data_IF_426419727107
#
_entry.id   IF_426419727107
#
_cell.length_a   1.000
_cell.length_b   1.000
_cell.length_c   1.000
_cell.angle_alpha   90.00
_cell.angle_beta   90.00
_cell.angle_gamma   90.00
#
_symmetry.space_group_name_H-M   'P 1'
#
loop_
_entity.id
_entity.type
_entity.pdbx_description
1 polymer ?
#
# COMPACT_ATOMS: atom_id res chain seq x y z
N UNK A 1 -20.54 4.66 25.47
CA UNK A 1 -19.12 4.44 24.77
C UNK A 1 -19.17 3.17 24.14
N UNK A 2 -19.38 2.51 23.03
CA UNK A 2 -19.72 1.23 22.71
C UNK A 2 -18.15 1.02 21.51
N UNK A 3 -17.23 0.60 22.16
CA UNK A 3 -15.85 0.32 21.61
C UNK A 3 -16.49 -0.46 20.25
N UNK A 4 -16.86 -0.41 18.83
CA UNK A 4 -16.92 -0.98 17.63
C UNK A 4 -15.93 -1.72 17.90
N UNK A 5 -15.96 -3.03 18.28
CA UNK A 5 -15.04 -4.19 17.64
C UNK A 5 -14.63 -4.31 16.47
N UNK A 6 -13.13 -4.21 16.39
CA UNK A 6 -12.57 -3.87 15.04
C UNK A 6 -13.30 -4.80 14.34
N UNK A 7 -13.83 -4.63 13.19
CA UNK A 7 -14.61 -5.48 11.77
C UNK A 7 -13.88 -6.53 11.72
N UNK A 8 -14.48 -7.55 11.11
CA UNK A 8 -13.94 -8.67 10.32
C UNK A 8 -12.92 -8.00 9.28
N UNK A 9 -13.47 -7.14 8.76
CA UNK A 9 -13.53 -6.15 7.53
C UNK A 9 -12.02 -5.09 7.41
N UNK A 10 -12.07 -4.78 8.72
CA UNK A 10 -10.69 -4.01 9.41
C UNK A 10 -9.58 -4.36 9.58
N UNK A 11 -10.00 -5.94 9.92
CA UNK A 11 -8.78 -6.63 10.54
C UNK A 11 -8.37 -7.64 9.46
N UNK A 12 -9.06 -7.96 8.16
CA UNK A 12 -8.58 -8.73 7.40
C UNK A 12 -7.16 -7.79 6.48
N UNK A 13 -6.70 -6.93 6.26
CA UNK A 13 -5.83 -6.41 5.43
C UNK A 13 -4.57 -5.94 6.00
N UNK A 14 -4.95 -6.22 7.76
CA UNK A 14 -3.49 -6.25 9.08
C UNK A 14 -3.17 -7.56 9.03
N UNK A 15 -4.08 -8.92 8.93
CA UNK A 15 -4.03 -10.31 8.88
C UNK A 15 -2.88 -10.29 7.73
N UNK A 16 -3.44 -9.92 6.55
CA UNK A 16 -3.11 -10.35 5.28
C UNK A 16 -1.55 -9.78 5.32
N UNK A 17 -1.06 -8.82 5.56
CA UNK A 17 0.16 -8.16 5.87
C UNK A 17 0.90 -9.04 6.89
N UNK A 18 0.46 -9.38 7.99
CA UNK A 18 1.28 -9.71 8.91
C UNK A 18 1.54 -11.49 8.11
N UNK A 19 0.48 -11.86 7.79
CA UNK A 19 0.54 -13.36 7.22
C UNK A 19 1.99 -13.05 5.91
N UNK A 20 1.95 -12.32 5.04
CA UNK A 20 2.98 -12.10 4.19
C UNK A 20 4.28 -11.46 5.10
N UNK A 21 4.65 -10.56 5.86
CA UNK A 21 5.66 -11.02 6.45
C UNK A 21 6.50 -12.07 7.15
N UNK A 22 5.26 -12.93 7.73
CA UNK A 22 5.28 -14.03 8.32
C UNK A 22 6.17 -15.21 6.88
N UNK A 23 5.30 -15.21 6.29
CA UNK A 23 5.82 -16.02 5.07
C UNK A 23 7.71 -15.46 4.39
N UNK A 24 7.79 -14.48 4.18
CA UNK A 24 8.95 -13.73 3.33
C UNK A 24 9.98 -14.09 4.99
N UNK A 25 9.72 -14.00 6.32
CA UNK A 25 10.36 -14.39 7.46
C UNK A 25 10.64 -15.74 7.28
N UNK A 26 9.69 -17.14 7.32
CA UNK A 26 10.31 -17.96 7.13
C UNK A 26 10.70 -18.54 6.09
N UNK A 27 10.63 -17.85 5.12
CA UNK A 27 11.56 -18.53 3.52
C UNK A 27 12.65 -18.27 4.24
N UNK A 28 13.36 -16.73 4.41
CA UNK A 28 14.48 -16.52 4.67
C UNK A 28 15.32 -17.23 5.70
N UNK A 29 14.46 -17.73 6.73
CA UNK A 29 15.30 -18.65 7.87
C UNK A 29 15.29 -19.79 7.32
N UNK A 30 14.24 -20.24 6.94
CA UNK A 30 14.76 -21.05 5.74
C UNK A 30 15.92 -21.51 4.77
N UNK A 31 15.74 -20.42 4.14
CA UNK A 31 16.90 -21.14 3.34
C UNK A 31 18.52 -20.52 3.70
N UNK A 32 18.55 -19.26 4.61
CA UNK A 32 19.68 -18.70 5.89
C UNK A 32 19.92 -20.46 6.30
N UNK A 33 19.28 -20.90 7.30
CA UNK A 33 19.49 -21.89 8.41
C UNK A 33 19.49 -23.25 7.74
N UNK A 34 18.88 -23.69 7.00
CA UNK A 34 18.05 -24.96 6.42
C UNK A 34 18.59 -25.30 5.20
N UNK A 35 19.02 -24.38 4.32
CA UNK A 35 19.58 -24.56 2.89
C UNK A 35 20.28 -23.73 2.52
N UNK A 36 21.56 -23.60 4.50
CA UNK A 36 22.89 -23.26 4.50
C UNK A 36 23.29 -22.01 3.40
N UNK A 37 22.55 -20.93 2.54
CA UNK A 37 22.77 -19.84 1.72
C UNK A 37 23.82 -19.12 2.72
N UNK A 38 24.86 -18.80 2.81
CA UNK A 38 25.28 -17.92 2.83
C UNK A 38 25.34 -16.60 2.09
N UNK A 39 25.40 -16.58 0.93
CA UNK A 39 25.40 -15.40 -0.05
C UNK A 39 24.53 -14.58 0.21
N UNK A 40 24.02 -13.58 0.06
CA UNK A 40 22.72 -12.70 0.26
C UNK A 40 22.50 -12.14 -0.86
N UNK A 41 23.37 -12.16 -1.86
CA UNK A 41 22.70 -11.78 -3.05
C UNK A 41 22.16 -13.06 -4.00
N UNK A 42 22.66 -14.65 -3.64
CA UNK A 42 21.69 -16.15 -4.21
C UNK A 42 20.74 -16.00 -2.96
N UNK A 43 20.59 -15.42 -2.39
CA UNK A 43 19.12 -15.61 -1.44
C UNK A 43 18.37 -14.64 -1.91
N UNK A 44 18.96 -13.15 -1.99
CA UNK A 44 17.70 -12.26 -2.32
C UNK A 44 17.48 -12.85 -3.69
N UNK A 45 18.10 -13.53 -4.77
CA UNK A 45 17.41 -14.11 -5.98
C UNK A 45 16.28 -15.05 -6.04
N UNK A 46 16.77 -15.68 -5.04
CA UNK A 46 15.48 -16.77 -4.23
C UNK A 46 14.09 -16.80 -4.62
N UNK A 47 14.79 -15.67 -3.14
CA UNK A 47 13.42 -14.95 -2.62
C UNK A 47 12.48 -14.10 -3.57
N UNK A 48 13.22 -13.21 -4.76
CA UNK A 48 12.49 -12.55 -5.45
C UNK A 48 11.16 -13.55 -6.47
N UNK A 49 11.34 -15.04 -6.65
CA UNK A 49 10.46 -15.99 -6.47
C UNK A 49 9.42 -16.01 -6.00
N UNK A 50 9.56 -16.02 -4.73
CA UNK A 50 8.45 -16.09 -3.87
C UNK A 50 7.19 -14.77 -4.12
N UNK A 51 8.33 -13.68 -4.34
CA UNK A 51 7.71 -12.21 -4.48
C UNK A 51 6.39 -12.61 -6.03
N UNK A 52 6.88 -13.13 -7.17
CA UNK A 52 6.62 -13.80 -8.29
C UNK A 52 5.12 -14.48 -7.88
N UNK A 53 5.71 -15.63 -7.19
CA UNK A 53 4.05 -16.30 -6.88
C UNK A 53 3.00 -15.48 -5.87
N UNK A 54 3.61 -14.66 -5.06
CA UNK A 54 2.38 -13.74 -4.58
C UNK A 54 1.43 -12.80 -5.22
N UNK A 55 2.46 -12.14 -6.65
CA UNK A 55 1.37 -11.91 -7.72
C UNK A 55 0.57 -12.74 -8.45
N UNK A 56 1.24 -13.84 -8.44
CA UNK A 56 0.29 -14.61 -9.41
C UNK A 56 -0.94 -15.01 -8.60
N UNK A 57 -0.90 -14.93 -7.27
CA UNK A 57 -1.80 -15.55 -5.89
C UNK A 57 -2.97 -14.62 -5.98
N UNK A 58 -2.40 -13.21 -5.84
CA UNK A 58 -2.96 -11.87 -5.96
C UNK A 58 -3.52 -11.74 -7.20
N UNK A 59 -3.85 -11.59 -8.40
CA UNK A 59 -4.13 -11.88 -9.88
C UNK A 59 -5.42 -12.43 -9.93
N UNK A 60 -5.13 -14.07 -9.46
CA UNK A 60 -6.13 -14.42 -9.09
C UNK A 60 -7.19 -14.56 -8.63
N UNK A 61 -7.04 -13.80 -7.25
CA UNK A 61 -7.87 -13.48 -5.90
C UNK A 61 -8.54 -12.55 -6.74
N UNK A 62 -7.68 -11.05 -7.23
CA UNK A 62 -8.59 -10.17 -7.48
C UNK A 62 -9.35 -10.69 -8.67
N UNK A 63 -9.03 -11.18 -9.73
CA UNK A 63 -10.22 -11.51 -10.61
C UNK A 63 -11.26 -12.22 -10.30
N UNK A 64 -11.04 -13.69 -9.60
CA UNK A 64 -12.23 -14.43 -8.69
C UNK A 64 -13.12 -13.55 -7.98
N UNK A 65 -12.67 -12.20 -6.81
CA UNK A 65 -13.14 -11.42 -5.99
C UNK A 65 -14.12 -10.87 -6.72
N UNK A 66 -13.48 -10.05 -8.24
CA UNK A 66 -13.95 -8.94 -9.32
C UNK A 66 -15.31 -9.39 -9.36
N UNK A 67 -14.90 -10.86 -10.11
CA UNK A 67 -16.45 -11.25 -10.47
C UNK A 67 -17.07 -11.81 -9.79
N UNK A 68 -17.05 -12.55 -8.47
CA UNK A 68 -18.26 -12.80 -7.60
C UNK A 68 -19.10 -11.41 -7.53
N UNK A 69 -17.83 -10.85 -7.24
CA UNK A 69 -18.64 -9.13 -6.33
C UNK A 69 -19.63 -8.51 -7.94
N UNK A 70 -19.57 -8.46 -8.99
CA UNK A 70 -20.33 -8.33 -9.97
C UNK A 70 -21.22 -8.89 -10.31
N UNK A 71 -20.73 -10.49 -10.25
CA UNK A 71 -22.16 -11.11 -10.25
C UNK A 71 -23.63 -11.17 -9.17
N UNK A 72 -22.81 -10.31 -7.99
CA UNK A 72 -23.39 -10.24 -6.75
C UNK A 72 -24.33 -9.31 -7.22
N UNK A 73 -23.87 -8.24 -7.42
CA UNK A 73 -24.33 -7.00 -7.72
C UNK A 73 -25.32 -6.66 -8.68
N UNK A 74 -25.36 -7.45 -10.01
CA UNK A 74 -25.88 -7.33 -11.48
C UNK A 74 -26.86 -8.53 -10.85
N UNK A 75 -27.12 -9.19 -10.66
CA UNK A 75 -27.84 -10.10 -10.16
C UNK A 75 -28.92 -9.88 -9.07
N UNK A 76 -28.28 -8.85 -7.80
CA UNK A 76 -29.32 -7.89 -7.18
C UNK A 76 -30.25 -7.10 -7.70
N UNK A 77 -29.54 -6.67 -8.51
CA UNK A 77 -30.21 -5.46 -9.50
C UNK A 77 -31.42 -6.47 -10.54
N UNK A 78 -30.84 -6.93 -11.23
CA UNK A 78 -31.77 -7.83 -12.23
C UNK A 78 -32.93 -8.24 -11.48
N UNK A 79 -32.79 -9.01 -10.15
CA UNK A 79 -33.79 -9.30 -9.31
C UNK A 79 -35.03 -8.06 -8.60
N UNK A 80 -34.25 -7.53 -8.34
CA UNK A 80 -34.88 -5.96 -8.01
C UNK A 80 -35.70 -5.02 -8.61
N UNK A 81 -34.56 -4.44 -9.33
CA UNK A 81 -35.09 -3.22 -10.55
C UNK A 81 -35.81 -3.78 -11.03
N UNK A 82 -35.68 -4.59 -12.22
CA UNK A 82 -35.94 -5.45 -13.57
C UNK A 82 -37.47 -6.80 -12.89
N UNK A 83 -37.26 -7.31 -12.18
CA UNK A 83 -37.98 -8.39 -11.81
C UNK A 83 -39.02 -7.96 -10.65
N UNK A 84 -38.69 -7.24 -10.02
CA UNK A 84 -39.57 -6.79 -8.57
C UNK A 84 -40.33 -5.19 -8.54
N UNK A 85 -39.33 -4.90 -9.59
CA UNK A 85 -39.89 -3.80 -9.80
C UNK A 85 -39.43 -2.57 -8.26
N UNK A 86 -38.48 -2.60 -7.26
CA UNK A 86 -38.47 -2.09 -6.10
C UNK A 86 -37.15 -1.54 -5.99
N UNK A 87 -36.68 -0.17 -5.13
CA UNK A 87 -35.41 0.16 -5.49
C UNK A 87 -34.02 -0.78 -4.98
N UNK A 88 -33.17 -0.09 -5.32
CA UNK A 88 -31.85 -0.69 -4.84
C UNK A 88 -31.51 -0.61 -3.62
N UNK A 89 -30.82 -1.92 -2.85
CA UNK A 89 -31.19 -2.32 -1.48
C UNK A 89 -32.35 -2.27 -0.86
N UNK A 90 -33.50 -2.71 -2.15
CA UNK A 90 -34.65 -2.80 -1.05
C UNK A 90 -34.37 -3.92 -0.17
N UNK A 91 -34.93 -4.25 1.52
CA UNK A 91 -34.77 -5.08 2.80
C UNK A 91 -35.98 -6.48 1.97
N UNK A 92 -36.87 -5.96 0.97
CA UNK A 92 -37.70 -7.32 -0.17
C UNK A 92 -36.80 -7.92 -0.49
N UNK A 93 -35.64 -7.65 -1.40
CA UNK A 93 -34.77 -7.94 -2.24
C UNK A 93 -33.96 -9.43 -1.62
N UNK A 94 -34.12 -10.62 -1.31
CA UNK A 94 -33.73 -11.50 -0.86
C UNK A 94 -31.79 -11.48 -1.63
N UNK A 95 -31.65 -11.25 -2.73
CA UNK A 95 -30.29 -11.14 -3.20
C UNK A 95 -29.59 -10.05 -2.88
N UNK A 96 -29.77 -8.91 -1.70
CA UNK A 96 -29.45 -7.59 -1.18
C UNK A 96 -28.29 -8.93 0.20
N UNK A 97 -28.86 -9.56 0.63
CA UNK A 97 -27.60 -10.43 1.39
C UNK A 97 -26.43 -10.48 0.09
N UNK A 98 -26.68 -10.96 -0.81
CA UNK A 98 -25.76 -11.69 -1.45
C UNK A 98 -24.68 -10.70 -2.01
N UNK A 99 -25.11 -9.61 -2.42
CA UNK A 99 -24.81 -8.16 -2.59
C UNK A 99 -23.71 -7.58 -1.98
N UNK A 100 -24.25 -7.54 -0.73
CA UNK A 100 -23.47 -7.23 1.05
C UNK A 100 -22.28 -8.29 0.78
N UNK A 101 -22.54 -9.40 0.60
CA UNK A 101 -21.54 -10.11 0.76
C UNK A 101 -20.66 -10.17 -0.19
N UNK A 102 -20.77 -9.97 -1.56
CA UNK A 102 -20.30 -9.80 -2.43
C UNK A 102 -18.98 -8.68 -2.53
N UNK A 103 -19.59 -7.54 -1.72
CA UNK A 103 -18.87 -5.91 -1.90
C UNK A 103 -17.72 -6.13 -0.61
N UNK A 104 -18.15 -7.48 0.39
CA UNK A 104 -16.77 -7.89 1.19
C UNK A 104 -15.82 -8.68 0.91
N UNK A 105 -16.19 -10.04 -0.31
CA UNK A 105 -15.38 -10.27 -0.90
C UNK A 105 -14.70 -9.34 -1.67
N UNK A 106 -15.18 -8.84 -2.64
CA UNK A 106 -14.60 -7.77 -3.17
C UNK A 106 -12.73 -7.12 -2.15
N UNK A 107 -13.43 -6.79 -1.32
CA UNK A 107 -12.91 -5.43 -0.57
C UNK A 107 -11.75 -6.77 -0.31
N UNK A 108 -11.77 -7.79 0.50
CA UNK A 108 -10.99 -8.88 0.67
C UNK A 108 -10.01 -9.56 0.02
N UNK A 109 -11.20 -10.44 -0.86
CA UNK A 109 -10.02 -10.69 -2.36
C UNK A 109 -9.52 -9.89 -3.19
N UNK A 110 -10.29 -8.31 -3.13
CA UNK A 110 -9.24 -7.43 -4.01
C UNK A 110 -8.61 -6.89 -3.63
N UNK A 111 -8.45 -6.19 -2.61
CA UNK A 111 -7.72 -5.21 -1.86
C UNK A 111 -6.51 -5.74 -1.13
N UNK A 112 -7.12 -6.73 -0.11
CA UNK A 112 -6.28 -7.18 0.53
C UNK A 112 -5.46 -8.21 0.23
N UNK A 113 -5.57 -8.57 -1.23
CA UNK A 113 -4.50 -9.44 -2.23
C UNK A 113 -3.34 -8.25 -2.69
N UNK A 114 -4.19 -6.91 -2.95
CA UNK A 114 -3.44 -6.14 -3.67
C UNK A 114 -2.62 -5.51 -2.62
N UNK A 115 -2.75 -5.78 -1.07
CA UNK A 115 -1.78 -5.18 -0.45
C UNK A 115 -0.58 -6.06 -0.40
N UNK A 116 -1.19 -7.52 0.31
CA UNK A 116 0.10 -8.37 0.09
C UNK A 116 0.78 -8.23 -0.99
N UNK A 117 0.06 -8.54 -2.30
CA UNK A 117 1.59 -8.41 -3.00
C UNK A 117 2.36 -7.09 -3.33
N UNK A 118 1.67 -5.56 -2.95
CA UNK A 118 2.66 -4.94 -2.71
C UNK A 118 3.66 -4.97 -1.84
N UNK A 119 3.29 -5.03 -0.89
CA UNK A 119 4.28 -5.17 0.35
C UNK A 119 5.35 -6.67 0.34
N UNK A 120 4.77 -7.30 0.24
CA UNK A 120 5.95 -9.01 -0.22
C UNK A 120 6.30 -7.95 -1.54
N UNK A 121 6.36 -7.32 -2.68
CA UNK A 121 6.73 -7.36 -4.10
C UNK A 121 8.13 -6.01 -3.16
N UNK A 122 7.68 -5.24 -2.49
CA UNK A 122 8.59 -3.77 -1.96
C UNK A 122 9.77 -4.16 -1.51
N UNK A 123 9.26 -4.93 -0.28
CA UNK A 123 10.08 -5.73 0.54
C UNK A 123 11.57 -6.87 -0.09
N UNK A 124 10.74 -7.38 -0.92
CA UNK A 124 11.85 -8.09 -1.66
C UNK A 124 12.62 -7.69 -2.72
N UNK A 125 12.33 -6.47 -3.66
CA UNK A 125 12.57 -5.73 -4.46
C UNK A 125 14.04 -4.72 -3.59
N UNK A 126 13.42 -4.70 -2.52
CA UNK A 126 14.83 -4.44 -1.15
C UNK A 126 15.91 -4.56 -1.26
N UNK A 127 15.35 -6.39 -0.70
CA UNK A 127 16.45 -7.81 -0.43
C UNK A 127 17.48 -7.15 -1.48
N UNK A 128 16.81 -7.83 -2.94
CA UNK A 128 17.57 -7.14 -4.34
C UNK A 128 18.82 -6.30 -4.00
N UNK A 129 18.24 -5.15 -4.30
CA UNK A 129 18.73 -4.07 -4.66
C UNK A 129 19.83 -3.65 -3.06
N UNK A 130 19.66 -4.18 -1.80
CA UNK A 130 20.66 -4.25 -0.69
C UNK A 130 21.87 -5.17 -0.90
N UNK A 131 21.46 -6.00 -1.70
CA UNK A 131 22.45 -7.25 -2.41
C UNK A 131 23.70 -6.42 -3.33
N UNK A 132 22.96 -5.49 -4.24
CA UNK A 132 23.47 -4.48 -5.31
C UNK A 132 23.99 -3.51 -4.12
N UNK A 133 23.80 -2.96 -3.30
CA UNK A 133 24.14 -1.95 -2.63
C UNK A 133 25.41 -2.17 -1.93
N UNK A 134 25.75 -3.60 -1.51
CA UNK A 134 27.12 -4.52 -0.51
C UNK A 134 26.26 -3.50 1.00
N UNK A 135 24.79 -3.71 1.04
CA UNK A 135 24.63 -3.27 2.63
C UNK A 135 24.12 -4.73 3.05
N UNK A 136 24.38 -5.80 2.30
CA UNK A 136 24.34 -7.23 3.18
C UNK A 136 23.08 -7.48 3.65
N UNK A 137 23.44 -8.34 4.89
CA UNK A 137 21.94 -8.92 5.78
C UNK A 137 21.69 -7.69 6.09
N UNK A 138 22.41 -6.82 6.91
CA UNK A 138 21.50 -5.69 7.38
C UNK A 138 20.71 -4.94 6.64
N UNK A 139 21.20 -4.61 5.13
CA UNK A 139 20.16 -3.83 4.38
C UNK A 139 19.03 -4.57 3.78
N UNK A 140 18.95 -6.21 3.86
CA UNK A 140 17.49 -7.36 3.90
C UNK A 140 17.12 -6.96 5.31
N UNK A 141 17.31 -7.00 6.24
CA UNK A 141 16.72 -6.94 7.79
C UNK A 141 15.82 -5.60 8.09
N UNK A 142 16.39 -4.52 7.30
CA UNK A 142 15.44 -3.25 7.61
C UNK A 142 14.28 -2.90 6.85
N UNK A 143 13.71 -3.72 5.77
CA UNK A 143 13.09 -3.63 5.30
C UNK A 143 11.75 -4.07 6.05
N UNK A 144 12.24 -5.42 6.37
CA UNK A 144 11.01 -5.95 7.20
C UNK A 144 11.00 -5.53 8.56
N UNK A 145 11.83 -5.28 9.31
CA UNK A 145 11.85 -4.59 10.52
C UNK A 145 11.02 -2.78 10.38
N UNK A 146 11.21 -2.61 9.25
CA UNK A 146 10.21 -1.61 8.90
C UNK A 146 8.76 -1.75 8.94
N UNK A 147 8.65 -2.94 7.79
CA UNK A 147 7.35 -3.70 7.87
C UNK A 147 6.66 -3.82 9.61
N UNK A 148 7.41 -4.63 10.26
CA UNK A 148 7.03 -4.91 11.75
C UNK A 148 6.45 -3.45 12.15
N UNK A 149 7.44 -2.27 12.25
CA UNK A 149 7.30 -1.47 12.54
C UNK A 149 5.95 -0.43 12.56
N UNK A 150 5.65 -0.67 11.23
CA UNK A 150 4.93 -0.01 10.32
C UNK A 150 3.43 -0.72 10.78
N UNK A 151 3.28 -2.07 10.98
CA UNK A 151 1.68 -2.67 11.51
C UNK A 151 1.44 -2.34 12.71
N UNK A 152 2.77 -2.24 13.62
CA UNK A 152 2.40 -2.15 15.13
C UNK A 152 1.82 -0.62 15.00
N UNK A 153 2.50 0.49 14.53
CA UNK A 153 1.94 1.76 14.54
C UNK A 153 1.04 2.21 14.12
N UNK A 154 0.43 1.22 12.99
CA UNK A 154 -0.83 1.37 12.02
C UNK A 154 -2.16 0.88 13.04
N UNK A 155 -1.60 -0.32 14.49
CA UNK A 155 -2.77 -0.98 14.68
C UNK A 155 -2.95 0.22 16.35
N UNK A 156 -1.46 0.85 16.33
CA UNK A 156 -1.92 2.02 17.56
C UNK A 156 -2.56 3.05 16.83
N UNK A 157 -2.36 3.33 15.71
CA UNK A 157 -3.31 4.49 14.87
C UNK A 157 -4.42 4.18 15.22
N UNK A 158 -4.98 2.87 14.73
CA UNK A 158 -6.41 2.53 14.38
C UNK A 158 -7.14 2.49 16.00
N UNK A 159 -6.31 2.36 17.37
CA UNK A 159 -7.26 2.72 18.64
C UNK A 159 -7.50 4.00 18.62
N UNK A 160 -6.47 4.65 18.06
CA UNK A 160 -6.95 6.30 18.24
C UNK A 160 -8.50 6.68 17.35
N UNK A 161 -8.62 5.88 16.62
CA UNK A 161 -9.98 6.48 15.53
C UNK A 161 -11.16 6.12 15.95
N UNK A 162 -11.77 7.55 16.61
CA UNK A 162 -13.22 7.04 17.44
C UNK A 162 -13.96 8.24 16.98
N UNK A 163 -15.17 7.05 16.30
CA UNK A 163 -16.34 8.09 15.94
C UNK A 163 -17.66 7.86 16.54
N UNK A 164 -19.27 8.93 16.18
CA UNK A 164 -19.85 8.62 16.89
C UNK A 164 -20.70 7.92 16.11
N UNK A 165 -21.88 7.40 16.57
CA UNK A 165 -23.24 6.30 15.36
C UNK A 165 -23.39 7.99 14.20
N UNK A 166 -23.92 8.77 15.32
CA UNK A 166 -24.81 10.14 14.13
C UNK A 166 -23.06 10.96 13.75
N UNK A 167 -22.04 10.62 13.39
CA UNK A 167 -21.17 11.36 12.49
C UNK A 167 -21.53 11.41 10.74
N UNK A 168 -21.10 12.57 10.56
CA UNK A 168 -21.03 13.08 9.53
C UNK A 168 -19.62 12.19 8.46
N UNK A 169 -19.85 12.18 7.25
CA UNK A 169 -18.99 11.86 6.73
C UNK A 169 -17.66 12.38 6.46
N UNK A 170 -17.50 13.78 6.74
CA UNK A 170 -16.85 14.30 6.92
C UNK A 170 -15.53 14.33 8.13
N UNK A 171 -16.66 13.67 9.54
CA UNK A 171 -16.57 13.84 10.15
C UNK A 171 -15.59 12.29 10.56
N UNK A 172 -15.84 11.26 9.64
CA UNK A 172 -15.27 9.78 9.14
C UNK A 172 -13.76 10.12 8.87
N UNK A 173 -13.97 10.91 7.86
CA UNK A 173 -12.56 11.13 7.21
C UNK A 173 -11.90 11.55 7.91
N UNK A 174 -11.95 12.75 8.46
CA UNK A 174 -11.26 13.42 9.76
C UNK A 174 -10.50 12.54 10.84
N UNK A 175 -11.46 11.56 10.92
CA UNK A 175 -10.89 10.71 11.90
C UNK A 175 -10.04 9.85 11.53
N UNK A 176 -10.04 8.90 10.47
CA UNK A 176 -9.66 8.05 9.69
C UNK A 176 -7.74 9.03 9.50
N UNK A 177 -7.52 10.36 8.87
CA UNK A 177 -7.01 10.50 8.90
C UNK A 177 -6.15 10.88 10.01
N UNK A 178 -6.64 11.37 11.46
CA UNK A 178 -5.68 11.33 12.58
C UNK A 178 -5.41 10.16 12.59
N UNK A 179 -5.85 8.53 12.61
CA UNK A 179 -5.62 7.50 12.86
C UNK A 179 -4.21 7.25 11.95
N UNK A 180 -4.38 7.26 10.68
CA UNK A 180 -2.83 7.51 9.49
C UNK A 180 -2.02 8.11 9.82
N UNK A 181 -2.17 9.64 9.93
CA UNK A 181 -1.17 10.65 10.20
C UNK A 181 -0.31 10.47 11.75
N UNK A 182 -1.26 9.23 12.56
CA UNK A 182 -0.53 9.67 13.96
C UNK A 182 0.46 8.23 13.83
N UNK A 183 -0.39 6.91 13.00
CA UNK A 183 0.95 6.11 12.49
C UNK A 183 1.88 6.65 12.12
N UNK A 184 1.86 7.13 10.99
CA UNK A 184 2.86 7.77 10.28
C UNK A 184 3.64 8.57 10.89
N UNK A 185 3.56 9.48 12.08
CA UNK A 185 4.10 9.96 12.63
C UNK A 185 5.41 9.25 13.73
N UNK A 186 4.56 8.43 14.23
CA UNK A 186 4.88 7.15 15.38
C UNK A 186 5.99 6.47 14.55
N UNK A 187 6.02 5.86 12.82
CA UNK A 187 6.41 5.30 12.01
C UNK A 187 7.69 5.94 11.82
N UNK A 188 7.89 7.08 11.59
CA UNK A 188 9.03 8.27 11.49
C UNK A 188 9.59 8.04 12.45
N UNK A 189 9.09 8.01 13.67
CA UNK A 189 10.01 8.51 15.02
C UNK A 189 10.99 6.80 15.40
N UNK A 190 9.95 6.09 14.79
CA UNK A 190 10.27 4.30 15.36
C UNK A 190 11.76 4.08 14.13
N UNK A 191 11.70 4.40 13.11
CA UNK A 191 12.35 4.51 12.06
C UNK A 191 13.59 5.13 12.08
N UNK A 192 14.33 6.09 12.88
CA UNK A 192 15.39 6.65 12.94
C UNK A 192 16.18 5.64 13.84
N UNK A 193 15.91 5.26 15.20
CA UNK A 193 16.68 4.33 15.85
C UNK A 193 16.68 2.65 15.05
N UNK A 194 15.98 2.48 14.36
CA UNK A 194 16.23 1.22 13.84
C UNK A 194 16.99 1.49 12.61
N UNK A 195 16.88 2.53 12.02
CA UNK A 195 17.87 2.45 10.63
C UNK A 195 19.41 2.78 11.35
N UNK A 196 19.48 3.29 12.25
CA UNK A 196 20.55 3.29 13.18
C UNK A 196 21.20 1.75 13.60
N UNK A 197 20.12 1.20 14.14
CA UNK A 197 20.94 -0.05 14.81
C UNK A 197 21.35 -1.05 13.99
N UNK A 198 20.25 -1.02 12.88
CA UNK A 198 20.45 -1.96 12.00
C UNK A 198 21.49 -1.91 10.32
N UNK A 199 21.63 -0.75 10.28
CA UNK A 199 22.63 -0.27 8.98
C UNK A 199 23.92 0.21 10.06
N UNK A 200 24.09 0.41 11.28
CA UNK A 200 24.69 1.22 12.12
C UNK A 200 25.58 2.93 10.80
N UNK A 201 26.53 3.83 11.76
CA UNK A 201 26.96 4.70 11.34
C UNK A 201 27.03 4.68 9.91
N UNK A 202 28.11 3.86 9.50
CA UNK A 202 29.17 4.36 8.53
C UNK A 202 28.32 3.59 7.35
N UNK A 203 27.06 2.93 7.22
CA UNK A 203 26.58 2.63 6.16
C UNK A 203 25.19 3.78 5.64
N UNK A 204 25.94 5.29 5.37
CA UNK A 204 24.71 6.28 4.97
C UNK A 204 23.52 6.64 5.77
N UNK A 205 23.50 5.74 6.97
CA UNK A 205 22.30 5.57 7.90
C UNK A 205 20.82 6.74 7.73
N UNK A 206 21.72 7.74 7.86
CA UNK A 206 20.92 9.04 7.39
C UNK A 206 20.50 9.29 6.15
N UNK A 207 20.66 8.78 5.37
CA UNK A 207 20.51 9.11 3.81
C UNK A 207 19.18 7.75 3.78
N UNK A 208 19.40 7.01 4.36
CA UNK A 208 18.18 5.81 4.08
C UNK A 208 17.44 6.38 5.16
N UNK A 209 17.49 7.16 6.11
CA UNK A 209 16.24 7.28 7.14
C UNK A 209 15.40 8.55 6.36
N UNK A 210 16.31 9.45 5.80
CA UNK A 210 15.61 10.59 4.79
C UNK A 210 14.56 10.07 3.34
N UNK A 211 15.56 9.09 3.24
CA UNK A 211 14.38 8.31 1.97
C UNK A 211 13.17 7.78 2.73
N UNK A 212 13.28 6.76 3.64
CA UNK A 212 12.31 6.48 4.77
C UNK A 212 11.10 7.44 4.37
N UNK A 213 11.55 8.74 5.15
CA UNK A 213 10.65 9.90 5.60
C UNK A 213 10.11 10.48 4.26
N UNK A 214 10.51 10.30 2.71
CA UNK A 214 9.89 10.81 1.27
C UNK A 214 9.45 9.84 1.15
N UNK A 215 9.23 8.46 1.32
CA UNK A 215 7.89 7.48 1.68
C UNK A 215 6.95 7.57 2.08
N UNK A 216 6.84 7.61 3.62
CA UNK A 216 5.37 7.85 4.38
C UNK A 216 5.23 9.42 4.30
N UNK A 217 5.91 10.21 3.57
CA UNK A 217 5.28 11.70 3.35
C UNK A 217 4.79 12.15 2.06
N UNK A 218 5.58 10.67 0.86
CA UNK A 218 4.87 10.78 -0.03
C UNK A 218 3.48 10.09 -0.20
N UNK A 219 3.47 8.85 0.72
CA UNK A 219 2.57 7.50 0.81
C UNK A 219 1.14 8.97 1.72
N UNK A 220 1.47 9.71 2.54
CA UNK A 220 0.66 10.73 3.30
C UNK A 220 -0.04 11.72 1.96
N UNK A 221 1.06 12.46 0.95
CA UNK A 221 0.23 13.61 0.15
C UNK A 221 -0.61 12.01 -0.86
N UNK A 222 -0.06 11.39 -1.05
CA UNK A 222 -1.24 10.89 -2.40
C UNK A 222 -2.52 10.25 -1.50
N UNK A 223 -2.36 9.63 -0.46
CA UNK A 223 -3.63 9.99 0.20
C UNK A 223 -4.66 10.91 0.32
N UNK A 224 -4.26 12.46 0.27
CA UNK A 224 -4.82 13.23 0.15
C UNK A 224 -5.30 13.85 -0.91
N UNK A 225 -3.97 13.86 -1.90
CA UNK A 225 -4.53 14.07 -2.89
C UNK A 225 -5.54 13.07 -3.49
N UNK A 226 -5.71 11.83 -3.45
CA UNK A 226 -7.07 10.63 -3.96
C UNK A 226 -8.10 10.96 -2.96
N UNK A 227 -7.65 10.99 -1.86
CA UNK A 227 -9.78 11.77 -1.39
C UNK A 227 -9.95 13.08 -1.85
N UNK A 228 -9.36 14.02 -2.56
CA UNK A 228 -9.33 15.53 -2.74
C UNK A 228 -10.16 14.77 -4.19
N UNK A 229 -9.93 14.27 -5.04
CA UNK A 229 -10.35 13.68 -6.01
C UNK A 229 -11.58 12.68 -6.20
N UNK A 230 -11.62 12.07 -4.83
CA UNK A 230 -12.56 10.89 -5.18
C UNK A 230 -13.74 11.26 -4.23
N UNK A 231 -13.45 12.05 -2.90
CA UNK A 231 -14.54 12.17 -2.30
C UNK A 231 -15.89 13.27 -2.69
N UNK A 232 -17.17 13.19 -2.48
CA UNK A 232 -18.07 13.46 -2.81
C UNK A 232 -18.20 14.86 -1.80
N UNK A 233 -17.57 15.53 -1.08
CA UNK A 233 -17.37 16.47 -0.05
C UNK A 233 -16.53 17.60 -1.07
N UNK A 234 -15.77 17.13 -1.63
CA UNK A 234 -15.39 18.32 -2.69
C UNK A 234 -15.52 18.54 -3.92
N UNK A 235 -14.82 19.97 -4.41
CA UNK A 235 -15.68 20.58 -5.77
C UNK A 235 -15.43 19.42 -7.00
N UNK A 236 -14.65 18.90 -7.24
CA UNK A 236 -14.01 17.95 -8.41
C UNK A 236 -15.50 16.87 -8.69
N UNK A 237 -15.57 16.08 -7.33
CA UNK A 237 -16.61 14.93 -7.30
C UNK A 237 -17.89 15.24 -7.50
N UNK A 238 -18.05 16.90 -6.61
CA UNK A 238 -19.46 17.75 -7.08
C UNK A 238 -19.86 18.35 -8.59
N UNK A 239 -19.01 18.43 -9.24
CA UNK A 239 -18.65 19.30 -10.84
C UNK A 239 -19.09 18.20 -11.85
N UNK A 240 -18.68 16.83 -11.25
CA UNK A 240 -18.86 15.73 -12.28
C UNK A 240 -20.76 15.41 -12.44
N UNK A 241 -20.92 15.29 -10.74
CA UNK A 241 -22.50 15.20 -10.37
C UNK A 241 -23.45 16.04 -11.20
N UNK A 242 -22.91 17.36 -11.06
CA UNK A 242 -23.72 18.51 -11.48
C UNK A 242 -23.41 17.84 -13.17
N UNK A 243 -22.41 16.87 -14.20
CA UNK A 243 -22.36 17.56 -15.21
C UNK A 243 -23.45 16.31 -15.55
N UNK A 244 -23.57 15.43 -14.87
CA UNK A 244 -24.96 13.80 -15.11
C UNK A 244 -26.11 15.03 -15.65
N UNK A 245 -26.44 15.98 -15.14
CA UNK A 245 -27.47 16.70 -15.63
C UNK A 245 -27.70 16.59 -16.97
N UNK A 246 -26.31 17.26 -17.73
CA UNK A 246 -26.70 17.61 -19.51
C UNK A 246 -25.78 16.17 -20.05
N UNK A 247 -26.21 15.32 -19.65
CA UNK A 247 -26.27 13.70 -20.40
C UNK A 247 -24.96 13.08 -20.21
N UNK A 248 -25.64 11.81 -20.06
CA UNK A 248 -24.59 10.48 -20.20
C UNK A 248 -23.25 10.49 -20.56
N UNK A 249 -22.96 11.34 -22.03
CA UNK A 249 -21.74 11.23 -22.60
C UNK A 249 -20.48 12.66 -22.16
N UNK A 250 -21.27 13.09 -21.36
CA UNK A 250 -21.01 14.61 -20.40
C UNK A 250 -19.92 13.60 -19.15
N UNK A 251 -21.08 13.38 -18.94
CA UNK A 251 -20.46 12.56 -17.29
C UNK A 251 -19.58 11.39 -17.33
N UNK A 252 -19.29 10.61 -18.19
CA UNK A 252 -18.40 9.68 -18.95
C UNK A 252 -17.33 10.47 -19.61
N UNK A 253 -17.41 11.62 -20.38
CA UNK A 253 -15.66 12.58 -20.88
C UNK A 253 -15.05 13.07 -19.40
N UNK A 254 -16.48 13.41 -18.58
CA UNK A 254 -15.88 14.26 -17.59
C UNK A 254 -15.09 13.15 -16.37
N UNK A 255 -15.65 11.99 -16.61
CA UNK A 255 -15.20 11.14 -15.29
C UNK A 255 -14.44 10.44 -16.10
N UNK A 256 -14.10 10.22 -17.47
CA UNK A 256 -12.25 9.91 -17.29
C UNK A 256 -11.22 11.00 -17.37
N UNK A 257 -12.03 12.46 -17.27
CA UNK A 257 -11.19 13.73 -17.38
C UNK A 257 -10.91 13.71 -16.15
N UNK A 258 -11.43 13.37 -15.08
CA UNK A 258 -11.39 13.47 -13.51
C UNK A 258 -10.39 12.87 -12.74
N UNK A 259 -10.12 11.14 -13.39
CA UNK A 259 -9.43 10.32 -13.11
C UNK A 259 -8.17 10.66 -13.85
N UNK A 260 -7.80 10.94 -14.98
CA UNK A 260 -6.41 11.26 -15.44
C UNK A 260 -5.79 12.90 -14.72
N UNK A 261 -6.48 13.46 -14.17
CA UNK A 261 -6.07 14.57 -12.94
C UNK A 261 -5.74 14.12 -12.11
N UNK A 262 -6.63 13.00 -11.28
CA UNK A 262 -6.32 12.00 -9.84
C UNK A 262 -5.12 11.58 -9.88
N UNK A 263 -4.70 10.84 -11.50
CA UNK A 263 -3.10 10.21 -11.37
C UNK A 263 -2.21 11.07 -11.55
N UNK A 264 -2.82 11.95 -12.04
CA UNK A 264 -1.56 13.12 -12.45
C UNK A 264 -0.90 13.81 -11.03
N UNK A 265 -1.40 14.49 -10.31
CA UNK A 265 -1.02 14.35 -8.57
C UNK A 265 -0.14 12.92 -8.39
N UNK A 266 -0.56 11.78 -7.88
CA UNK A 266 -0.06 10.80 -7.62
C UNK A 266 1.28 10.46 -8.01
N UNK A 267 1.33 10.61 -9.38
CA UNK A 267 3.02 10.50 -10.36
C UNK A 267 3.72 11.61 -10.47
N UNK A 268 3.16 13.13 -9.96
CA UNK A 268 4.31 13.63 -9.35
C UNK A 268 4.79 13.54 -8.26
N UNK A 269 4.32 12.87 -7.25
CA UNK A 269 4.44 12.73 -5.71
C UNK A 269 5.22 11.63 -5.87
N UNK A 270 5.16 10.54 -6.25
CA UNK A 270 6.00 9.63 -6.55
C UNK A 270 7.25 9.55 -7.42
N UNK A 271 7.16 10.55 -8.10
CA UNK A 271 8.42 10.90 -9.56
C UNK A 271 9.51 12.17 -8.30
N UNK A 272 9.14 12.91 -7.42
CA UNK A 272 9.65 13.67 -6.75
C UNK A 272 10.44 12.73 -5.42
N UNK A 273 9.35 11.74 -4.62
CA UNK A 273 10.11 11.09 -4.28
C UNK A 273 11.00 10.12 -4.52
N UNK A 274 10.94 9.67 -6.05
CA UNK A 274 12.26 8.84 -6.29
C UNK A 274 13.24 10.03 -6.58
N UNK A 275 12.99 10.73 -7.40
CA UNK A 275 14.46 11.17 -7.12
C UNK A 275 14.82 11.82 -5.70
N UNK A 276 14.06 12.55 -4.83
CA UNK A 276 14.83 12.85 -3.16
C UNK A 276 15.64 11.33 -2.57
N UNK A 277 14.52 10.21 -2.83
CA UNK A 277 15.17 9.28 -1.94
C UNK A 277 16.46 8.46 -2.76
N UNK A 278 16.46 8.59 -3.88
CA UNK A 278 17.82 8.58 -4.49
C UNK A 278 18.94 9.20 -4.15
N UNK A 279 19.20 10.62 -3.97
CA UNK A 279 19.94 11.54 -4.01
C UNK A 279 20.18 11.48 -2.18
N UNK A 280 19.50 11.37 -1.29
CA UNK A 280 19.56 11.29 -0.47
C UNK A 280 20.21 10.20 0.49
N UNK A 281 19.97 8.77 -0.48
CA UNK A 281 20.52 7.67 -0.11
C UNK A 281 21.77 7.67 -0.33
N UNK A 282 22.57 8.40 -1.09
CA UNK A 282 24.26 8.41 -1.34
C UNK A 282 24.14 8.19 -2.82
N UNK A 283 22.83 7.97 -3.89
CA UNK A 283 22.81 8.18 -5.15
C UNK A 283 23.55 9.12 -5.83
N UNK A 284 24.48 9.15 -6.98
CA UNK A 284 24.79 9.79 -7.94
C UNK A 284 25.02 10.06 -9.16
N UNK A 285 25.34 10.29 -10.24
CA UNK A 285 24.63 10.71 -11.47
C UNK A 285 25.86 9.94 -12.45
N UNK A 286 27.03 9.57 -11.87
CA UNK A 286 27.72 8.19 -12.62
C UNK A 286 27.16 6.78 -12.09
N UNK A 287 26.30 6.68 -13.09
CA UNK A 287 26.04 5.39 -13.45
C UNK A 287 27.11 4.20 -13.21
N UNK A 288 28.19 3.94 -14.43
CA UNK A 288 28.85 3.27 -14.60
C UNK A 288 30.33 4.00 -14.27
N UNK A 289 31.26 2.86 -13.30
CA UNK A 289 32.47 3.21 -13.61
C UNK A 289 33.24 2.68 -14.53
N UNK A 290 34.69 3.12 -14.70
CA UNK A 290 35.60 3.14 -15.98
C UNK A 290 35.60 1.86 -15.87
N UNK A 291 35.15 0.58 -15.69
CA UNK A 291 35.37 -0.70 -15.85
C UNK A 291 34.21 -1.36 -16.43
N UNK A 292 33.24 -0.59 -16.38
CA UNK A 292 31.57 -0.96 -17.06
C UNK A 292 30.96 -1.61 -16.03
N UNK A 293 31.13 -1.25 -14.81
CA UNK A 293 30.42 -1.67 -13.42
C UNK A 293 29.56 -1.00 -12.99
N UNK A 294 28.30 -0.93 -12.40
CA UNK A 294 27.68 -0.26 -11.86
C UNK A 294 28.17 0.13 -10.31
N UNK A 295 28.16 1.89 -10.18
CA UNK A 295 28.96 2.13 -9.14
C UNK A 295 28.08 1.86 -7.58
N UNK A 296 28.91 1.79 -6.87
CA UNK A 296 28.62 1.16 -5.54
C UNK A 296 27.20 2.83 -4.96
N UNK A 297 27.52 3.72 -5.58
CA UNK A 297 26.88 5.10 -5.22
C UNK A 297 25.41 4.94 -5.86
N UNK A 298 25.38 4.40 -7.15
CA UNK A 298 24.13 4.09 -7.85
C UNK A 298 23.39 3.18 -7.22
N UNK A 299 23.67 2.20 -6.78
CA UNK A 299 23.36 1.00 -6.25
C UNK A 299 22.73 1.43 -4.77
N UNK A 300 23.17 2.32 -4.21
CA UNK A 300 22.88 2.96 -2.82
C UNK A 300 21.72 3.50 -3.17
N UNK A 301 21.58 4.41 -3.71
CA UNK A 301 20.55 5.36 -4.17
C UNK A 301 19.24 4.37 -4.81
N UNK A 302 19.80 3.63 -5.36
CA UNK A 302 18.38 2.33 -5.54
C UNK A 302 17.61 1.75 -4.70
N UNK A 303 18.85 1.40 -3.46
CA UNK A 303 18.19 1.22 -2.21
C UNK A 303 17.68 1.92 -1.78
N UNK A 304 17.95 3.45 -1.85
CA UNK A 304 16.85 4.41 -0.97
C UNK A 304 15.56 4.50 -1.67
N UNK A 305 15.87 4.50 -3.24
CA UNK A 305 14.27 4.08 -3.98
C UNK A 305 13.38 3.01 -2.85
N UNK A 306 14.11 1.88 -2.96
CA UNK A 306 13.38 0.70 -2.50
C UNK A 306 12.61 0.70 -1.25
N UNK A 307 13.57 0.85 -0.19
CA UNK A 307 13.17 1.59 1.10
C UNK A 307 11.92 2.59 1.30
N UNK A 308 12.12 3.60 0.75
CA UNK A 308 10.81 4.77 0.69
C UNK A 308 10.27 4.04 0.27
N UNK A 309 9.77 3.09 -1.05
CA UNK A 309 8.46 2.34 -1.27
C UNK A 309 8.19 1.20 -0.23
N UNK A 310 8.75 0.84 0.93
CA UNK A 310 8.59 0.52 1.97
C UNK A 310 8.16 1.33 3.07
N UNK A 311 8.93 1.99 3.07
CA UNK A 311 8.06 3.16 4.23
C UNK A 311 6.87 4.01 3.67
N UNK A 312 6.81 4.31 2.49
CA UNK A 312 5.10 4.53 1.97
C UNK A 312 3.74 3.70 2.51
N UNK A 313 4.90 2.37 2.30
CA UNK A 313 3.84 0.82 2.39
C UNK A 313 3.11 0.75 4.50
N UNK A 314 4.29 1.30 4.72
CA UNK A 314 4.13 1.31 6.33
C UNK A 314 2.75 1.67 6.82
N UNK A 315 2.41 2.39 6.29
CA UNK A 315 1.30 3.31 7.35
C UNK A 315 -0.26 2.84 6.17
#
# INVERSE_FOLDING_TARGET
>A
TEIYPLSLHDALPIFSLGLGILDITLWFIGLRYIGKITDPTVLANIMVMNGMGASFMALFARVGGGIYTKAADVGADLVGKVEAGIPEDDPRNPATIADNVGDNVGDVAGMGADLYESYVGSILATFALSAAANYGWSGMLLPVALAVCGIICSLIGSFLIKTKEDATQMSLLKSLRTGTYTAAALSAVLALPLSYLILGPEQHCWGVYIAILCGLVGGCAIGYFTEYYTSDNYKPTQQLAAASETGSATIIIGGISLGLKSTMASILIVSVAILLSYFCAGGTTTIIDSNGAFTAAFNQGLYGIGIAAVGMLST
#
